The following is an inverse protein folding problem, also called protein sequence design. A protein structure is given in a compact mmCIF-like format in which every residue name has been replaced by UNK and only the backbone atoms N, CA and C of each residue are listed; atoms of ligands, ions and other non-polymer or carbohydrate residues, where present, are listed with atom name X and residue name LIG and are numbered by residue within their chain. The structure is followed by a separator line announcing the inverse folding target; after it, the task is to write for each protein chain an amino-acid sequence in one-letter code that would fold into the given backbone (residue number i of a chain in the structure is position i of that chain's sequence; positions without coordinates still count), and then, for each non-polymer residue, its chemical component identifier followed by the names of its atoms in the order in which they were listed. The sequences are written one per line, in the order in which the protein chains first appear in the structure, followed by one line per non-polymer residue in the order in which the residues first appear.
data_IF_609449850226
#
_entry.id   IF_609449850226
#
_cell.length_a   1.000
_cell.length_b   1.000
_cell.length_c   1.000
_cell.angle_alpha   90.00
_cell.angle_beta   90.00
_cell.angle_gamma   90.00
#
_symmetry.space_group_name_H-M   'P 1'
#
loop_
_entity.id
_entity.type
_entity.pdbx_description
1 polymer ?
#
# COMPACT_ATOMS: atom_id res chain seq x y z
N UNK A 1 18.27 -6.90 16.85
CA UNK A 1 17.98 -8.25 15.26
C UNK A 1 17.83 -7.21 14.06
N UNK A 2 18.64 -8.08 13.23
CA UNK A 2 18.90 -6.96 11.58
C UNK A 2 17.22 -7.87 11.27
N UNK A 3 16.83 -6.59 10.51
CA UNK A 3 15.45 -6.80 9.63
C UNK A 3 15.44 -7.65 8.80
N UNK A 4 14.41 -8.59 7.96
CA UNK A 4 14.04 -9.46 7.93
C UNK A 4 14.10 -8.94 6.40
N UNK A 5 14.95 -8.18 5.83
CA UNK A 5 14.90 -7.88 4.35
C UNK A 5 15.89 -9.25 3.84
N UNK A 6 15.99 -10.18 4.30
CA UNK A 6 16.51 -11.57 3.59
C UNK A 6 15.65 -12.18 3.32
N UNK A 7 14.21 -12.55 3.92
CA UNK A 7 12.74 -13.05 3.12
C UNK A 7 12.67 -12.90 1.93
N UNK A 8 12.81 -11.80 1.39
CA UNK A 8 12.24 -10.85 -0.07
C UNK A 8 13.40 -10.29 -0.92
N UNK A 9 13.31 -10.11 -1.96
CA UNK A 9 14.28 -9.89 -2.91
C UNK A 9 13.90 -9.08 -3.43
N UNK A 10 14.45 -7.82 -4.24
CA UNK A 10 14.51 -6.56 -4.54
C UNK A 10 13.41 -5.93 -3.31
N UNK A 11 13.96 -5.37 -2.11
CA UNK A 11 13.26 -4.92 -1.34
C UNK A 11 13.92 -3.81 -0.38
N UNK A 12 13.25 -2.70 -0.58
CA UNK A 12 14.17 -1.56 0.54
C UNK A 12 13.39 -1.36 2.13
N UNK A 13 14.62 -0.96 3.14
CA UNK A 13 13.83 -0.85 4.23
C UNK A 13 13.97 0.16 4.97
N UNK A 14 13.50 0.68 5.66
CA UNK A 14 13.95 1.47 6.83
C UNK A 14 13.70 1.28 8.13
N UNK A 15 14.62 1.54 9.55
CA UNK A 15 14.34 1.41 10.81
C UNK A 15 15.24 2.17 11.52
N UNK A 16 14.70 2.38 12.94
CA UNK A 16 15.13 3.30 13.58
C UNK A 16 15.14 2.06 15.01
N UNK A 17 15.49 2.91 16.37
CA UNK A 17 15.89 1.71 17.67
C UNK A 17 13.94 1.34 17.99
N UNK A 18 13.02 1.87 17.26
CA UNK A 18 11.82 1.25 17.71
C UNK A 18 10.81 0.55 16.62
N UNK A 19 11.63 0.96 15.40
CA UNK A 19 10.44 0.20 14.59
C UNK A 19 11.30 -0.24 12.93
N UNK A 20 10.99 -1.59 12.24
CA UNK A 20 11.55 -1.60 11.15
C UNK A 20 10.09 -1.78 9.96
N UNK A 21 10.06 -1.34 8.72
CA UNK A 21 9.63 -1.66 7.94
C UNK A 21 10.61 -2.17 6.91
N UNK A 22 9.74 -2.50 5.82
CA UNK A 22 10.41 -3.62 4.71
C UNK A 22 8.90 -2.92 3.56
N UNK A 23 9.57 -2.74 2.43
CA UNK A 23 8.57 -2.00 1.03
C UNK A 23 9.34 -2.69 0.10
N UNK A 24 8.45 -3.04 -0.73
CA UNK A 24 8.67 -3.89 -2.54
C UNK A 24 8.09 -2.85 -3.37
N UNK A 25 9.57 -1.80 -4.11
CA UNK A 25 9.19 -1.31 -5.11
C UNK A 25 8.85 -2.41 -6.16
N UNK A 26 8.83 -2.97 -6.66
CA UNK A 26 8.34 -3.92 -7.98
C UNK A 26 6.91 -4.01 -8.13
N UNK A 27 5.97 -4.13 -6.70
CA UNK A 27 5.24 -4.25 -6.79
C UNK A 27 3.93 -3.00 -5.71
N UNK A 28 4.19 -2.07 -6.78
CA UNK A 28 3.29 -1.09 -6.21
C UNK A 28 3.67 -0.14 -5.38
N UNK A 29 5.03 -0.42 -4.68
CA UNK A 29 5.64 -0.24 -3.29
C UNK A 29 4.89 -0.52 -2.35
N UNK A 30 4.25 -1.42 -2.47
CA UNK A 30 3.82 -2.65 -1.01
C UNK A 30 5.09 -1.96 -0.03
N UNK A 31 4.14 -2.21 1.24
CA UNK A 31 4.72 -2.39 2.83
C UNK A 31 5.25 -3.96 3.13
N UNK A 32 5.69 -4.66 2.98
CA UNK A 32 5.09 -5.93 3.21
C UNK A 32 5.66 -6.15 5.13
N UNK A 33 6.37 -5.72 5.82
CA UNK A 33 6.19 -5.90 7.14
C UNK A 33 6.60 -4.41 7.63
N UNK A 34 5.99 -4.12 8.59
CA UNK A 34 6.01 -3.13 9.53
C UNK A 34 6.20 -3.85 11.29
N UNK A 35 7.40 -3.75 11.61
CA UNK A 35 7.69 -4.81 12.75
C UNK A 35 7.87 -3.55 14.57
N UNK A 36 7.08 -3.68 15.25
CA UNK A 36 7.69 -3.39 16.52
C UNK A 36 9.30 -4.02 17.05
N UNK A 37 10.32 -3.32 17.32
CA UNK A 37 11.31 -4.18 17.51
C UNK A 37 11.58 -4.43 18.95
N UNK A 38 11.03 -3.82 19.89
CA UNK A 38 11.26 -4.12 21.45
C UNK A 38 10.46 -5.66 21.53
N UNK A 39 9.39 -5.68 21.38
CA UNK A 39 8.49 -7.02 21.03
C UNK A 39 8.92 -8.10 19.87
N UNK A 40 9.24 -7.75 18.81
CA UNK A 40 9.49 -8.43 17.90
C UNK A 40 8.12 -8.44 16.97
N UNK A 41 6.89 -7.59 17.38
CA UNK A 41 5.51 -8.11 16.74
C UNK A 41 5.75 -7.68 15.08
N UNK A 42 5.29 -8.46 14.49
CA UNK A 42 4.80 -8.08 12.84
C UNK A 42 3.45 -7.51 13.31
N UNK A 43 3.32 -6.26 12.57
CA UNK A 43 1.98 -5.81 12.85
C UNK A 43 0.72 -6.06 10.81
N UNK A 44 1.47 -6.54 9.77
CA UNK A 44 0.82 -6.84 8.89
C UNK A 44 0.60 -8.32 8.50
N UNK A 45 -0.66 -8.36 8.08
CA UNK A 45 -1.11 -9.75 7.41
C UNK A 45 -0.54 -10.25 6.64
N UNK A 46 0.14 -11.38 5.93
CA UNK A 46 0.41 -11.82 4.47
C UNK A 46 -0.56 -13.05 4.11
N UNK A 47 -0.69 -13.08 2.71
CA UNK A 47 -0.84 -14.53 2.41
C UNK A 47 0.26 -15.94 2.45
N UNK A 48 0.79 -16.22 3.32
CA UNK A 48 1.56 -17.30 3.26
C UNK A 48 1.68 -18.16 2.07
N UNK A 49 0.44 -18.65 1.67
CA UNK A 49 0.26 -19.16 -0.01
C UNK A 49 0.27 -18.38 -0.82
N UNK A 50 0.68 -17.67 -0.64
CA UNK A 50 1.07 -16.73 -1.83
C UNK A 50 2.52 -16.20 -2.16
N UNK A 51 3.56 -15.99 -3.09
CA UNK A 51 4.25 -15.35 -3.68
C UNK A 51 4.40 -14.24 -3.72
N UNK A 52 5.07 -13.40 -3.09
CA UNK A 52 5.30 -11.69 -3.40
C UNK A 52 6.00 -11.57 -4.86
N UNK A 53 5.54 -11.46 -5.49
CA UNK A 53 6.34 -10.56 -7.20
C UNK A 53 5.11 -10.08 -7.80
N UNK A 54 6.11 -9.62 -8.80
CA UNK A 54 5.15 -8.54 -9.90
C UNK A 54 3.83 -9.00 -10.48
N UNK A 55 3.11 -8.83 -10.62
CA UNK A 55 1.89 -9.33 -11.44
C UNK A 55 1.69 -7.86 -13.33
N UNK A 56 1.28 -8.68 -13.84
CA UNK A 56 0.77 -8.08 -15.20
C UNK A 56 -0.41 -6.54 -14.93
N UNK A 57 -0.20 -6.11 -15.77
CA UNK A 57 -1.35 -5.19 -15.72
C UNK A 57 -2.48 -5.52 -15.78
N UNK A 58 -3.99 -5.56 -15.72
CA UNK A 58 -4.97 -5.46 -15.42
C UNK A 58 -5.36 -7.41 -15.04
N UNK A 59 -4.00 -7.62 -13.83
CA UNK A 59 -4.44 -9.02 -13.38
C UNK A 59 -5.73 -8.71 -11.89
N UNK A 60 -6.70 -9.79 -12.03
CA UNK A 60 -7.45 -9.49 -10.85
C UNK A 60 -6.68 -9.54 -9.59
N UNK A 61 -6.89 -8.64 -8.28
CA UNK A 61 -6.31 -8.42 -6.99
C UNK A 61 -6.41 -9.60 -6.28
N UNK A 62 -8.05 -9.63 -6.17
CA UNK A 62 -8.53 -10.45 -5.08
C UNK A 62 -8.03 -11.96 -5.07
N UNK A 63 -7.68 -12.67 -6.06
CA UNK A 63 -6.65 -13.79 -6.22
C UNK A 63 -5.27 -13.52 -5.77
N UNK A 64 -4.70 -12.78 -5.89
CA UNK A 64 -3.34 -12.38 -5.67
C UNK A 64 -3.10 -11.53 -4.25
N UNK A 65 -3.92 -11.08 -3.73
CA UNK A 65 -3.39 -10.34 -2.28
C UNK A 65 -3.18 -10.89 -1.60
N UNK A 66 -2.10 -10.41 -1.76
CA UNK A 66 -0.61 -11.02 -0.99
C UNK A 66 -0.84 -10.28 0.60
N UNK A 67 -1.63 -9.31 0.71
CA UNK A 67 -1.48 -8.45 2.29
C UNK A 67 -0.81 -7.81 1.91
N UNK A 68 -0.50 -7.16 3.81
CA UNK A 68 0.91 -5.81 3.72
C UNK A 68 -0.15 -4.34 3.03
N UNK A 69 0.85 -3.46 3.02
CA UNK A 69 -0.12 -2.14 2.96
C UNK A 69 -0.04 -1.91 1.40
N UNK A 70 -1.11 -2.21 0.56
CA UNK A 70 -1.07 -1.31 -0.71
C UNK A 70 -1.86 0.38 -0.77
N UNK A 71 -1.50 1.05 -1.49
CA UNK A 71 -2.14 2.11 -2.08
C UNK A 71 -2.84 1.92 -3.68
N UNK A 72 -4.03 2.15 -2.98
CA UNK A 72 -4.74 1.89 -4.13
C UNK A 72 -4.84 2.99 -5.46
N UNK A 73 -4.83 2.88 -6.56
CA UNK A 73 -4.81 4.03 -7.87
C UNK A 73 -5.02 3.73 -8.90
N UNK A 74 -5.68 4.70 -9.90
CA UNK A 74 -6.65 5.50 -9.73
C UNK A 74 -7.97 5.32 -8.66
N UNK A 75 -8.34 3.94 -8.60
CA UNK A 75 -9.89 3.59 -8.66
C UNK A 75 -9.66 2.44 -7.12
N UNK A 76 -10.70 2.03 -6.96
CA UNK A 76 -10.80 0.84 -5.94
C UNK A 76 -11.39 -0.20 -6.70
N UNK A 77 -12.25 -0.42 -7.27
CA UNK A 77 -13.33 -1.21 -8.24
C UNK A 77 -13.27 -0.85 -10.00
N UNK A 78 -13.36 -2.05 -10.47
CA UNK A 78 -13.35 -1.89 -11.73
C UNK A 78 -14.31 -0.68 -12.25
N UNK A 79 -13.66 0.01 -12.66
CA UNK A 79 -14.72 1.07 -13.36
C UNK A 79 -14.16 1.95 -14.73
N UNK A 80 -14.87 3.10 -15.21
CA UNK A 80 -14.33 3.64 -15.97
C UNK A 80 -14.01 5.16 -16.13
N UNK A 81 -13.52 5.48 -15.53
CA UNK A 81 -13.28 7.33 -15.40
C UNK A 81 -12.71 8.01 -16.68
N UNK A 82 -13.12 9.18 -16.63
CA UNK A 82 -12.87 10.22 -17.92
C UNK A 82 -12.51 9.44 -19.19
N UNK A 83 -13.58 8.56 -19.47
CA UNK A 83 -13.32 7.45 -20.74
C UNK A 83 -11.89 6.83 -20.78
N UNK A 84 -11.33 6.67 -19.70
CA UNK A 84 -10.59 5.35 -19.52
C UNK A 84 -10.84 3.86 -18.40
N UNK A 85 -10.83 2.63 -19.13
CA UNK A 85 -11.52 1.78 -18.37
C UNK A 85 -9.86 1.64 -17.54
N UNK A 86 -9.98 1.24 -16.22
CA UNK A 86 -9.77 0.82 -14.46
C UNK A 86 -10.07 -0.49 -14.65
N UNK A 87 -8.52 -1.53 -14.21
CA UNK A 87 -8.74 -2.87 -13.66
C UNK A 87 -9.14 -2.60 -12.03
N UNK A 88 -9.79 -3.80 -11.63
CA UNK A 88 -10.19 -3.61 -10.26
C UNK A 88 -9.12 -3.16 -9.31
N UNK A 89 -8.97 -2.72 -8.12
CA UNK A 89 -7.51 -2.34 -7.51
C UNK A 89 -6.79 -1.41 -8.18
N UNK A 90 -6.97 -0.58 -9.37
CA UNK A 90 -6.18 0.07 -9.68
C UNK A 90 -5.20 0.01 -10.63
N UNK A 91 -3.96 1.11 -11.15
CA UNK A 91 -3.19 -0.05 -12.00
C UNK A 91 -1.72 0.29 -11.07
N UNK A 92 -1.59 0.67 -9.78
CA UNK A 92 -0.64 1.22 -9.23
C UNK A 92 0.11 0.15 -8.34
N UNK A 93 -0.69 -1.22 -8.10
CA UNK A 93 -0.40 -2.08 -7.14
C UNK A 93 1.00 -3.47 -8.09
N UNK A 94 0.37 -3.05 -9.78
CA UNK A 94 0.77 -4.07 -10.36
C UNK A 94 1.91 -3.05 -11.19
N UNK A 95 1.91 -1.56 -11.03
CA UNK A 95 3.44 -0.65 -11.30
C UNK A 95 4.45 -1.10 -10.36
N UNK A 96 5.56 -1.38 -11.56
CA UNK A 96 6.95 -1.22 -10.63
C UNK A 96 7.41 0.44 -10.63
N UNK A 97 7.95 0.95 -9.18
CA UNK A 97 8.25 1.73 -8.99
C UNK A 97 9.90 2.14 -8.82
N UNK A 98 10.08 3.29 -9.47
CA UNK A 98 11.39 3.78 -9.43
C UNK A 98 11.80 3.86 -7.60
N UNK A 99 13.02 3.65 -7.41
CA UNK A 99 13.48 3.92 -5.51
C UNK A 99 14.71 4.50 -5.73
N UNK A 100 14.53 5.42 -4.84
CA UNK A 100 16.03 5.95 -3.85
C UNK A 100 15.43 6.10 -2.23
N UNK A 101 17.02 5.03 -2.11
CA UNK A 101 16.55 4.96 -0.70
C UNK A 101 17.78 6.18 0.02
N UNK A 102 17.74 6.89 0.60
CA UNK A 102 18.31 7.68 1.94
C UNK A 102 18.97 6.70 3.42
N UNK A 103 19.24 7.48 4.54
CA UNK A 103 19.28 7.14 5.89
C UNK A 103 18.09 6.63 6.31
N UNK A 104 16.78 7.81 6.10
CA UNK A 104 16.27 7.72 7.11
C UNK A 104 14.60 8.02 6.34
N UNK A 105 14.56 7.21 4.70
CA UNK A 105 13.77 8.28 3.81
C UNK A 105 13.87 7.16 2.68
N UNK A 106 12.99 6.77 2.75
CA UNK A 106 12.74 5.81 1.30
C UNK A 106 11.39 6.70 0.11
N UNK A 107 12.17 7.43 -1.48
CA UNK A 107 11.07 7.78 -2.26
C UNK A 107 11.02 6.55 -3.00
N UNK A 108 9.48 6.47 -3.40
CA UNK A 108 9.37 5.56 -4.55
C UNK A 108 8.66 6.58 -5.46
N UNK A 109 8.54 5.94 -7.05
CA UNK A 109 8.12 6.61 -7.69
C UNK A 109 7.39 6.21 -8.88
N UNK A 110 6.27 6.63 -9.82
CA UNK A 110 6.40 6.45 -11.09
C UNK A 110 5.39 7.23 -12.03
N UNK A 111 5.09 7.11 -13.15
CA UNK A 111 4.05 7.24 -14.05
C UNK A 111 3.34 6.65 -14.35
N UNK A 112 2.10 6.26 -13.97
CA UNK A 112 0.89 5.22 -14.29
C UNK A 112 0.85 5.03 -15.50
N UNK A 113 0.88 3.65 -16.05
CA UNK A 113 0.69 3.74 -17.33
C UNK A 113 -0.97 3.94 -18.04
N UNK A 114 -1.70 3.55 -17.58
CA UNK A 114 -3.40 4.01 -18.35
C UNK A 114 -3.85 5.30 -17.70
N UNK A 115 -3.89 6.25 -16.72
CA UNK A 115 -4.19 7.02 -15.81
C UNK A 115 -2.64 8.49 -16.53
N UNK A 116 -1.48 7.86 -16.62
CA UNK A 116 -0.72 9.03 -16.92
C UNK A 116 -0.49 10.16 -15.75
N UNK A 117 -0.94 9.47 -14.27
CA UNK A 117 -0.74 10.34 -13.24
C UNK A 117 0.97 9.63 -12.79
N UNK A 118 1.59 10.79 -12.65
CA UNK A 118 2.72 11.20 -11.46
C UNK A 118 2.51 10.54 -10.43
N UNK A 119 2.82 9.51 -10.09
CA UNK A 119 2.85 9.02 -8.09
C UNK A 119 4.00 8.92 -7.84
N UNK A 120 4.18 9.27 -6.23
CA UNK A 120 5.58 9.81 -5.65
C UNK A 120 4.87 9.46 -3.75
N UNK A 121 5.59 8.66 -3.51
CA UNK A 121 5.87 8.39 -1.92
C UNK A 121 6.79 8.23 -1.17
N UNK A 122 7.10 9.17 -0.44
CA UNK A 122 8.01 9.34 0.59
C UNK A 122 8.05 8.52 1.72
N UNK A 123 8.31 8.08 1.82
CA UNK A 123 8.29 7.21 3.72
C UNK A 123 9.46 7.73 4.09
N UNK A 124 9.23 8.17 5.42
CA UNK A 124 10.48 8.91 6.71
C UNK A 124 9.86 8.29 8.49
N UNK A 125 11.16 7.67 8.19
CA UNK A 125 11.11 7.89 10.10
C UNK A 125 11.29 9.04 10.99
N UNK A 126 10.37 9.45 11.80
CA UNK A 126 10.37 10.16 12.72
C UNK A 126 11.24 10.26 14.03
N UNK A 127 12.33 10.17 14.25
CA UNK A 127 13.18 10.05 15.26
C UNK A 127 13.33 8.57 15.49
N UNK A 128 13.13 8.76 17.32
CA UNK A 128 13.23 7.37 17.83
C UNK A 128 12.03 6.87 18.27
N UNK A 129 10.59 7.50 17.53
CA UNK A 129 9.18 7.31 17.93
C UNK A 129 9.14 6.03 16.71
N UNK A 130 7.89 4.88 17.38
CA UNK A 130 8.09 4.39 16.43
C UNK A 130 6.39 5.06 15.42
N UNK A 131 6.89 5.90 14.98
CA UNK A 131 6.28 6.54 13.67
C UNK A 131 6.96 6.62 12.35
N UNK A 132 6.53 6.30 11.48
CA UNK A 132 6.30 6.25 9.56
C UNK A 132 5.56 8.04 9.06
N UNK A 133 6.15 8.68 8.68
CA UNK A 133 5.41 9.69 7.98
C UNK A 133 5.28 9.49 6.42
N UNK A 134 4.25 9.33 5.71
CA UNK A 134 3.88 8.89 4.14
C UNK A 134 3.37 10.21 3.97
N UNK A 135 4.43 10.61 2.95
CA UNK A 135 4.24 11.70 1.98
C UNK A 135 4.17 11.38 0.98
N UNK A 136 2.94 11.57 -0.29
CA UNK A 136 1.97 11.40 -1.37
C UNK A 136 1.96 12.59 -1.89
N UNK A 137 2.83 12.62 -3.25
CA UNK A 137 2.43 13.30 -4.50
C UNK A 137 1.61 13.09 -5.71
N UNK A 138 0.61 13.10 -6.10
CA UNK A 138 0.18 13.00 -7.68
C UNK A 138 -0.56 14.10 -7.99
N UNK A 139 0.10 14.20 -9.57
CA UNK A 139 0.50 14.93 -10.32
C UNK A 139 0.18 14.92 -11.17
N UNK A 140 -1.19 14.99 -11.88
CA UNK A 140 -1.69 14.55 -13.29
C UNK A 140 -0.78 15.89 -14.37
N UNK A 141 -0.16 14.97 -15.27
CA UNK A 141 0.88 15.45 -16.05
C UNK A 141 -0.06 15.33 -17.74
N UNK A 142 -1.12 15.47 -17.66
CA UNK A 142 -1.71 15.62 -19.01
C UNK A 142 -2.59 17.36 -18.77
N UNK A 143 -2.52 17.69 -19.94
CA UNK A 143 -3.21 19.17 -20.57
C UNK A 143 -4.91 18.68 -19.93
N UNK A 144 -5.41 17.76 -19.69
CA UNK A 144 -6.81 16.97 -19.38
C UNK A 144 -7.16 17.13 -17.97
N UNK A 145 -8.44 17.02 -17.67
CA UNK A 145 -8.71 16.69 -16.36
C UNK A 145 -8.71 15.54 -15.95
N UNK A 146 -8.36 15.60 -14.74
CA UNK A 146 -8.45 13.95 -14.46
C UNK A 146 -8.98 13.67 -12.87
N UNK A 147 -10.13 12.59 -12.48
CA UNK A 147 -10.10 12.21 -11.11
C UNK A 147 -9.79 11.10 -11.21
N UNK A 148 -9.26 11.16 -9.51
CA UNK A 148 -8.89 9.55 -8.83
C UNK A 148 -9.68 9.77 -7.54
N UNK A 149 -9.29 8.14 -6.95
CA UNK A 149 -9.15 7.81 -5.37
C UNK A 149 -7.86 7.97 -5.49
N UNK A 150 -7.07 7.57 -4.15
CA UNK A 150 -6.02 7.38 -3.47
C UNK A 150 -6.68 6.79 -2.15
N UNK A 151 -6.53 5.18 -1.80
CA UNK A 151 -6.97 4.16 -0.86
C UNK A 151 -5.78 4.02 -0.39
N UNK A 152 -5.48 4.14 0.98
CA UNK A 152 -4.60 3.06 1.32
C UNK A 152 -5.10 1.63 2.06
N UNK A 153 -5.12 0.69 1.51
CA UNK A 153 -5.35 -0.47 1.83
C UNK A 153 -4.61 -1.59 2.78
N UNK A 154 -4.88 -1.09 3.95
CA UNK A 154 -3.78 -1.91 4.59
C UNK A 154 -4.39 -3.71 5.36
N UNK A 155 -3.95 -4.24 5.42
CA UNK A 155 -4.13 -6.06 6.21
C UNK A 155 -3.06 -5.59 7.34
N UNK A 156 -4.31 -5.76 8.64
CA UNK A 156 -3.29 -5.79 9.45
C UNK A 156 -4.02 -7.39 9.91
N UNK A 157 -2.64 -7.62 10.84
CA UNK A 157 -2.39 -8.83 11.61
C UNK A 157 -3.54 -9.01 12.87
N UNK A 158 -4.29 -9.09 13.31
CA UNK A 158 -5.07 -9.15 14.15
C UNK A 158 -5.26 -10.23 15.43
N UNK A 159 -5.15 -9.88 16.32
CA UNK A 159 -5.15 -11.63 17.68
C UNK A 159 -6.63 -10.95 18.11
N UNK A 160 -7.07 -11.99 19.42
CA UNK A 160 -8.56 -11.74 19.81
C UNK A 160 -7.64 -11.36 20.98
N UNK A 161 -8.99 -10.32 21.15
CA UNK A 161 -8.83 -9.06 22.44
C UNK A 161 -8.42 -7.71 21.20
N UNK A 162 -7.60 -7.87 20.24
CA UNK A 162 -7.72 -6.57 19.52
C UNK A 162 -8.60 -5.76 19.29
N UNK A 163 -8.75 -4.41 19.20
CA UNK A 163 -9.91 -3.14 19.24
C UNK A 163 -9.04 -2.64 18.10
N UNK A 164 -10.23 -2.46 16.84
CA UNK A 164 -10.24 -1.01 16.18
C UNK A 164 -11.02 0.27 16.98
N UNK A 165 -10.25 1.08 16.53
CA UNK A 165 -11.03 2.14 17.52
C UNK A 165 -11.09 3.16 16.33
N UNK A 166 -12.29 3.73 15.99
CA UNK A 166 -12.59 4.87 14.91
C UNK A 166 -13.37 6.38 15.60
N UNK A 167 -12.53 7.23 15.53
CA UNK A 167 -13.61 8.36 15.87
C UNK A 167 -14.14 8.88 15.33
N UNK A 168 -15.07 8.24 14.06
CA UNK A 168 -16.03 8.77 13.62
C UNK A 168 -17.30 8.15 14.29
N UNK A 169 -18.41 9.54 14.41
CA UNK A 169 -19.69 9.58 14.65
C UNK A 169 -20.66 8.59 14.31
N UNK A 170 -20.22 8.33 12.68
CA UNK A 170 -21.34 7.95 12.28
C UNK A 170 -20.52 7.29 10.85
N UNK A 171 -21.04 6.35 10.16
CA UNK A 171 -20.90 5.59 8.99
C UNK A 171 -21.71 5.20 8.43
N UNK A 172 -21.77 4.71 6.88
CA UNK A 172 -22.50 4.82 5.50
C UNK A 172 -21.68 3.46 5.05
N UNK A 173 -22.49 2.61 5.03
CA UNK A 173 -22.15 1.50 3.98
C UNK A 173 -22.87 2.03 2.30
N UNK A 174 -21.00 2.07 1.52
CA UNK A 174 -21.56 2.29 0.32
C UNK A 174 -21.89 1.45 -0.62
N UNK A 175 -21.80 0.09 -0.21
CA UNK A 175 -22.20 -0.95 -1.29
C UNK A 175 -23.37 -1.68 -0.54
N UNK A 176 -24.48 -1.65 -1.52
CA UNK A 176 -25.83 -2.34 -1.04
C UNK A 176 -26.02 -3.88 -1.22
N UNK A 177 -25.12 -4.71 -1.31
CA UNK A 177 -24.47 -6.16 -1.71
C UNK A 177 -23.87 -6.66 -0.48
N UNK A 178 -23.32 -5.74 0.72
CA UNK A 178 -23.13 -5.98 1.68
C UNK A 178 -23.55 -5.91 2.84
N UNK A 179 -24.64 -5.34 2.73
CA UNK A 179 -25.94 -4.55 3.80
C UNK A 179 -26.60 -5.78 4.34
N UNK A 180 -26.63 -6.81 3.99
CA UNK A 180 -27.08 -7.96 4.63
C UNK A 180 -25.97 -8.80 5.53
N UNK A 181 -24.93 -8.68 5.80
CA UNK A 181 -23.69 -9.13 6.55
C UNK A 181 -23.52 -8.78 7.18
N UNK A 182 -24.02 -7.77 7.67
CA UNK A 182 -23.40 -6.76 8.70
C UNK A 182 -24.50 -6.23 10.15
N UNK A 183 -25.26 -7.09 9.85
CA UNK A 183 -26.37 -7.14 10.88
C UNK A 183 -26.28 -7.99 11.92
#
# INVERSE_FOLDING_TARGET
MSIRRTEFEGVEGLENDSISLVVCPSVGGKIVSFCLKDTGQELLWRNENLALRPYPEGTAYDPHFYGGIDELLPNDEKEVIDGIQYPDHGELWTTALDCVSGQDSILLSATLPASGLRYEKKMTLSGDAGTVVMDYRITNTSSKKSHFLLKMHAALLLHEGDRIICPAKRGEIGDADFTGRHE
#
